data_IF_460982652610
#
_entry.id   IF_460982652610
#
_cell.length_a   1.000
_cell.length_b   1.000
_cell.length_c   1.000
_cell.angle_alpha   90.00
_cell.angle_beta   90.00
_cell.angle_gamma   90.00
#
_symmetry.space_group_name_H-M   'P 1'
#
loop_
_entity.id
_entity.type
_entity.pdbx_description
1 polymer ?
#
# COMPACT_ATOMS: atom_id res chain seq x y z
N UNK A 1 12.84 -7.47 13.96
CA UNK A 1 12.85 -6.46 13.28
C UNK A 1 12.02 -5.58 13.49
N UNK A 2 10.70 -5.67 14.61
CA UNK A 2 9.39 -4.79 15.04
C UNK A 2 10.26 -2.76 15.36
N UNK A 3 11.30 -3.16 16.28
CA UNK A 3 11.73 -1.83 17.03
C UNK A 3 12.08 -1.07 16.10
N UNK A 4 12.66 -1.39 14.48
CA UNK A 4 13.09 -0.82 13.74
C UNK A 4 12.04 -0.11 12.76
N UNK A 5 11.06 -0.75 12.34
CA UNK A 5 9.65 0.08 11.95
C UNK A 5 8.92 1.23 12.91
N UNK A 6 8.80 1.37 14.13
CA UNK A 6 8.14 1.91 15.03
C UNK A 6 8.79 3.22 14.77
N UNK A 7 10.45 3.54 15.26
CA UNK A 7 11.19 4.40 15.36
C UNK A 7 11.57 5.44 13.54
N UNK A 8 11.38 4.40 12.83
CA UNK A 8 11.40 4.97 11.27
C UNK A 8 10.15 5.75 11.11
N UNK A 9 8.87 5.00 11.21
CA UNK A 9 7.55 5.75 11.22
C UNK A 9 7.29 6.92 11.77
N UNK A 10 8.02 6.92 13.17
CA UNK A 10 8.25 7.99 14.01
C UNK A 10 9.28 9.33 13.64
N UNK A 11 9.87 8.83 12.87
CA UNK A 11 11.26 9.83 12.28
C UNK A 11 10.27 10.60 11.11
N UNK A 12 10.14 9.50 10.72
CA UNK A 12 9.21 9.27 9.22
C UNK A 12 8.17 10.51 8.75
N UNK A 13 7.17 10.50 10.09
CA UNK A 13 6.08 11.33 10.76
C UNK A 13 6.66 12.87 10.90
N UNK A 14 7.70 12.89 11.73
CA UNK A 14 8.08 14.12 12.34
C UNK A 14 9.34 14.78 11.15
N UNK A 15 9.73 14.09 10.14
CA UNK A 15 10.25 14.23 9.27
C UNK A 15 9.33 15.12 7.92
N UNK A 16 8.16 14.31 7.63
CA UNK A 16 7.11 14.47 6.62
C UNK A 16 5.78 14.39 7.91
N UNK A 17 5.32 15.63 7.80
CA UNK A 17 3.97 15.93 8.37
C UNK A 17 3.11 15.53 7.35
N UNK A 18 2.33 14.61 7.82
CA UNK A 18 1.48 13.79 6.30
C UNK A 18 0.17 15.05 6.58
N UNK A 19 -0.22 15.92 5.38
CA UNK A 19 -1.42 16.57 5.21
C UNK A 19 -2.41 15.28 5.73
N UNK A 20 -3.37 14.85 5.99
CA UNK A 20 -3.86 14.16 6.39
C UNK A 20 -5.59 15.11 6.28
N UNK A 21 -6.19 15.15 5.75
CA UNK A 21 -7.82 15.40 5.69
C UNK A 21 -8.17 14.35 6.48
N UNK A 22 -8.45 14.53 8.09
CA UNK A 22 -8.40 13.51 9.35
C UNK A 22 -10.13 13.46 8.65
N UNK A 23 -10.36 11.77 8.03
CA UNK A 23 -11.94 11.39 7.81
C UNK A 23 -12.61 11.57 8.88
N UNK A 24 -13.68 12.07 8.32
CA UNK A 24 -15.13 12.17 9.47
C UNK A 24 -15.15 11.09 10.42
N UNK A 25 -15.00 10.99 11.74
CA UNK A 25 -15.09 10.30 12.44
C UNK A 25 -16.19 10.01 13.13
N UNK A 26 -16.63 8.93 12.84
CA UNK A 26 -18.09 8.20 13.75
C UNK A 26 -17.51 8.12 15.00
N UNK A 27 -18.35 9.21 16.00
CA UNK A 27 -18.22 9.03 17.61
C UNK A 27 -19.04 7.73 17.79
N UNK A 28 -18.38 6.83 17.88
CA UNK A 28 -18.67 5.52 18.77
C UNK A 28 -18.52 5.11 20.19
N UNK A 29 -18.56 4.53 21.43
CA UNK A 29 -18.59 4.97 22.20
C UNK A 29 -17.43 3.28 22.66
N UNK A 30 -16.70 3.44 22.92
CA UNK A 30 -15.22 1.93 23.30
C UNK A 30 -16.63 0.72 23.63
N UNK A 31 -17.04 0.08 22.77
CA UNK A 31 -17.89 -1.20 23.15
C UNK A 31 -16.85 -2.60 24.01
N UNK A 32 -16.66 -2.06 24.71
CA UNK A 32 -15.59 -3.28 25.83
C UNK A 32 -16.17 -4.91 25.43
N UNK A 33 -16.08 -5.42 24.68
CA UNK A 33 -16.15 -6.80 24.81
C UNK A 33 -14.89 -7.62 24.82
N UNK A 34 -14.45 -8.58 25.46
CA UNK A 34 -13.55 -8.79 25.83
C UNK A 34 -13.51 -10.08 25.05
N UNK A 35 -14.38 -10.55 24.79
CA UNK A 35 -14.45 -11.90 23.38
C UNK A 35 -14.53 -11.73 22.21
N UNK A 36 -14.37 -10.47 22.03
CA UNK A 36 -14.06 -10.21 19.95
C UNK A 36 -12.79 -9.90 19.70
N UNK A 37 -11.80 -10.44 20.81
CA UNK A 37 -10.48 -9.94 20.22
C UNK A 37 -9.36 -10.99 19.95
N UNK A 38 -9.83 -12.38 19.96
CA UNK A 38 -8.74 -13.80 19.34
C UNK A 38 -8.98 -13.93 18.21
N UNK A 39 -10.30 -13.71 17.60
CA UNK A 39 -10.15 -14.59 16.18
C UNK A 39 -9.93 -14.44 15.06
N UNK A 40 -9.20 -14.78 14.20
CA UNK A 40 -8.69 -14.17 12.78
C UNK A 40 -8.10 -12.15 13.03
N UNK A 41 -7.38 -12.86 14.28
CA UNK A 41 -6.24 -11.30 14.92
C UNK A 41 -5.19 -10.67 13.80
N UNK A 42 -4.70 -11.77 13.36
CA UNK A 42 -3.95 -11.43 11.84
C UNK A 42 -4.73 -11.47 10.49
N UNK A 43 -5.25 -11.57 10.05
CA UNK A 43 -6.11 -10.83 8.93
C UNK A 43 -6.93 -9.77 9.14
N UNK A 44 -7.51 -9.16 10.39
CA UNK A 44 -8.29 -8.27 10.95
C UNK A 44 -7.15 -7.24 11.38
N UNK A 45 -5.64 -7.55 11.28
CA UNK A 45 -4.48 -6.14 11.44
C UNK A 45 -3.91 -5.85 9.79
N UNK A 46 -4.16 -7.36 9.04
CA UNK A 46 -4.12 -6.83 7.66
C UNK A 46 -5.10 -5.84 7.05
N UNK A 47 -6.24 -6.00 7.48
CA UNK A 47 -7.26 -5.12 7.27
C UNK A 47 -7.05 -3.45 7.20
N UNK A 48 -7.11 -3.96 8.62
CA UNK A 48 -6.30 -1.99 8.85
C UNK A 48 -5.14 -1.54 7.99
N UNK A 49 -4.08 -2.49 7.92
CA UNK A 49 -3.20 -2.10 6.96
C UNK A 49 -3.53 -1.66 5.36
N UNK A 50 -4.43 -2.58 5.14
CA UNK A 50 -4.83 -2.64 3.64
C UNK A 50 -5.46 -1.03 3.47
N UNK A 51 -6.58 -1.28 4.30
CA UNK A 51 -7.21 0.31 4.34
C UNK A 51 -6.88 1.53 4.50
N UNK A 52 -5.55 1.57 5.43
CA UNK A 52 -5.08 3.03 5.56
C UNK A 52 -4.10 2.71 4.52
N UNK A 53 -2.77 1.85 4.23
CA UNK A 53 -1.93 1.89 3.10
C UNK A 53 -2.44 2.07 2.05
N UNK A 54 -3.57 1.85 1.43
CA UNK A 54 -4.11 1.28 0.06
C UNK A 54 -5.20 2.78 -0.27
N UNK A 55 -6.51 2.02 0.51
CA UNK A 55 -7.76 2.60 -0.18
C UNK A 55 -7.83 3.78 0.35
N UNK A 56 -7.61 4.58 2.10
CA UNK A 56 -7.75 5.97 2.19
C UNK A 56 -6.31 6.83 1.94
N UNK A 57 -5.42 6.73 1.63
CA UNK A 57 -4.28 7.18 1.01
C UNK A 57 -4.64 7.42 -0.78
N UNK A 58 -4.68 6.11 -1.05
CA UNK A 58 -5.45 6.50 -2.85
C UNK A 58 -6.65 7.79 -2.46
N UNK A 59 -7.83 7.45 -1.30
CA UNK A 59 -8.73 8.76 -1.70
C UNK A 59 -8.48 9.87 -1.23
N UNK A 60 -6.84 9.97 -0.51
CA UNK A 60 -6.42 11.10 -0.15
C UNK A 60 -5.55 11.80 -1.06
N UNK A 61 -4.89 10.95 -2.13
CA UNK A 61 -4.30 11.81 -3.32
C UNK A 61 -5.79 12.62 -4.11
N UNK A 62 -6.99 12.17 -4.51
CA UNK A 62 -7.93 12.96 -5.34
C UNK A 62 -8.61 13.86 -4.19
N UNK A 63 -7.98 14.27 -2.81
CA UNK A 63 -8.79 15.14 -2.16
C UNK A 63 -7.83 16.06 -1.85
N UNK A 64 -6.61 15.99 -2.43
CA UNK A 64 -5.73 16.69 -1.26
C UNK A 64 -4.14 16.70 -2.35
N UNK A 65 -4.53 16.26 -3.93
CA UNK A 65 -3.71 15.80 -4.35
C UNK A 65 -2.26 16.14 -4.60
N UNK A 66 -2.19 14.57 -3.06
CA UNK A 66 -1.04 13.96 -2.57
C UNK A 66 -1.34 13.07 -2.23
N UNK A 67 -0.30 12.15 -2.30
CA UNK A 67 -0.47 10.92 -1.37
C UNK A 67 0.80 10.42 -0.75
N UNK A 68 1.20 9.75 -0.06
CA UNK A 68 2.43 9.01 0.23
C UNK A 68 2.10 7.71 0.97
N UNK A 69 3.23 7.07 0.99
CA UNK A 69 3.99 5.70 1.21
C UNK A 69 2.43 4.81 0.57
N UNK A 70 2.12 5.09 -0.65
CA UNK A 70 1.33 3.91 -1.69
C UNK A 70 2.23 2.68 -1.45
N UNK A 71 1.23 1.31 -0.81
CA UNK A 71 1.72 0.04 -1.62
C UNK A 71 1.91 -0.07 -3.17
N UNK A 72 2.55 -0.87 -3.66
CA UNK A 72 2.75 -1.31 -5.27
C UNK A 72 3.30 -2.71 -5.40
N UNK A 73 2.71 -3.32 -6.23
CA UNK A 73 3.72 -4.72 -6.63
C UNK A 73 3.85 -5.20 -8.04
N UNK A 74 5.16 -5.93 -8.26
CA UNK A 74 4.65 -6.42 -9.35
C UNK A 74 5.41 -8.04 -9.69
N UNK A 75 5.38 -8.67 -10.63
CA UNK A 75 5.83 -10.15 -10.50
C UNK A 75 6.90 -10.22 -11.37
N UNK A 76 8.41 -10.73 -11.02
CA UNK A 76 9.38 -10.90 -12.00
C UNK A 76 9.29 -12.60 -11.95
N UNK A 77 9.57 -12.82 -13.40
CA UNK A 77 10.06 -14.25 -13.42
C UNK A 77 11.29 -14.25 -14.00
N UNK A 78 11.72 -15.64 -12.99
CA UNK A 78 13.39 -15.31 -13.20
C UNK A 78 14.12 -16.27 -13.84
N UNK A 79 13.43 -16.98 -14.51
CA UNK A 79 13.70 -18.02 -16.01
C UNK A 79 13.65 -16.65 -17.31
N UNK A 80 12.22 -15.70 -17.55
CA UNK A 80 12.17 -15.37 -18.63
C UNK A 80 13.11 -13.87 -18.53
N UNK A 81 13.36 -13.50 -17.40
CA UNK A 81 13.77 -12.07 -16.60
C UNK A 81 13.20 -11.32 -17.01
N UNK A 82 11.64 -11.31 -17.24
CA UNK A 82 11.27 -10.38 -17.62
C UNK A 82 10.27 -9.83 -16.20
N UNK A 83 9.59 -8.57 -16.04
CA UNK A 83 8.11 -8.03 -15.30
C UNK A 83 6.58 -8.83 -15.86
N UNK A 84 6.19 -9.26 -15.50
CA UNK A 84 4.85 -9.86 -15.65
C UNK A 84 3.81 -9.22 -15.32
N UNK A 85 3.02 -8.81 -15.60
CA UNK A 85 1.45 -8.11 -15.23
C UNK A 85 0.49 -8.34 -14.40
N UNK A 86 0.90 -10.06 -14.14
CA UNK A 86 0.25 -10.65 -13.17
C UNK A 86 0.82 -12.22 -12.77
N UNK A 87 1.05 -12.91 -11.78
CA UNK A 87 1.68 -14.06 -11.75
C UNK A 87 1.41 -15.50 -12.87
N UNK A 88 1.81 -15.39 -13.68
CA UNK A 88 1.79 -16.42 -14.50
C UNK A 88 2.01 -17.81 -14.34
N UNK A 89 3.25 -17.94 -13.72
CA UNK A 89 3.88 -19.22 -12.97
C UNK A 89 4.17 -19.35 -11.93
N UNK A 90 4.68 -20.61 -11.12
CA UNK A 90 5.09 -20.65 -9.95
C UNK A 90 6.47 -19.93 -9.55
N UNK A 91 6.86 -20.02 -10.77
CA UNK A 91 9.00 -19.54 -11.02
C UNK A 91 8.66 -17.93 -10.77
N UNK A 92 7.28 -17.13 -11.32
CA UNK A 92 7.39 -15.99 -10.76
C UNK A 92 7.75 -15.17 -9.54
N UNK A 93 8.64 -14.32 -9.15
CA UNK A 93 8.59 -13.94 -7.56
C UNK A 93 8.29 -12.26 -7.67
N UNK A 94 7.09 -12.04 -6.31
CA UNK A 94 6.84 -11.26 -6.34
C UNK A 94 7.39 -10.33 -5.31
N UNK A 95 7.78 -9.05 -5.71
CA UNK A 95 8.69 -8.15 -5.66
C UNK A 95 7.55 -6.60 -5.34
N UNK A 96 7.90 -6.27 -4.11
CA UNK A 96 6.77 -5.37 -3.44
C UNK A 96 7.67 -4.10 -2.92
N UNK A 97 6.50 -2.62 -3.39
CA UNK A 97 7.60 -1.20 -3.24
C UNK A 97 6.44 -0.88 -2.14
N UNK A 98 6.77 0.32 -1.95
CA UNK A 98 6.08 1.32 -1.43
C UNK A 98 6.61 2.96 -2.34
N UNK A 99 5.55 3.93 -2.65
CA UNK A 99 6.04 4.96 -3.61
C UNK A 99 5.96 6.03 -2.04
N UNK A 100 6.74 6.49 -2.05
CA UNK A 100 6.81 7.90 -0.63
C UNK A 100 6.02 8.46 -1.47
N UNK A 101 5.88 9.24 -2.49
CA UNK A 101 5.19 10.26 -2.98
C UNK A 101 4.63 10.25 -4.19
N UNK A 102 2.90 10.58 -4.19
CA UNK A 102 2.79 10.31 -5.56
C UNK A 102 1.54 12.18 -5.53
N UNK A 103 1.68 12.75 -6.89
CA UNK A 103 1.33 14.16 -6.54
C UNK A 103 0.39 13.70 -7.97
N UNK A 104 -0.85 14.20 -7.75
CA UNK A 104 -1.62 14.81 -8.97
C UNK A 104 -1.74 15.95 -9.36
N UNK A 105 -1.42 16.76 -10.63
CA UNK A 105 -1.37 17.65 -11.09
C UNK A 105 -1.35 18.16 -11.96
N UNK A 106 -1.85 19.37 -12.43
CA UNK A 106 -2.26 20.03 -13.85
C UNK A 106 -0.77 19.84 -14.64
N UNK A 107 -0.95 20.01 -15.82
CA UNK A 107 0.71 19.52 -16.97
C UNK A 107 0.81 21.31 -17.30
N UNK A 108 -0.11 21.88 -17.24
CA UNK A 108 0.13 23.80 -17.61
C UNK A 108 0.46 24.08 -16.53
N UNK A 109 -0.39 24.33 -15.37
CA UNK A 109 -0.02 24.86 -13.73
C UNK A 109 -0.03 24.03 -13.04
N UNK A 110 0.95 23.03 -12.58
CA UNK A 110 1.31 22.54 -11.51
C UNK A 110 1.10 23.25 -10.12
N UNK A 111 1.53 24.54 -9.80
CA UNK A 111 1.57 24.86 -8.55
C UNK A 111 0.17 25.25 -8.49
N UNK A 112 -0.90 25.83 -9.45
CA UNK A 112 -2.03 26.74 -9.03
C UNK A 112 -3.25 25.88 -9.30
N UNK A 113 -3.47 25.15 -10.16
CA UNK A 113 -4.53 24.80 -10.95
C UNK A 113 -5.32 23.39 -10.12
N UNK A 114 -5.50 23.41 -9.40
CA UNK A 114 -6.64 22.68 -8.12
C UNK A 114 -8.30 22.47 -8.67
N UNK A 115 -8.47 22.30 -10.60
CA UNK A 115 -9.78 22.65 -10.55
C UNK A 115 -10.15 20.89 -10.44
N UNK A 116 -9.79 19.65 -10.65
CA UNK A 116 -10.14 18.75 -10.41
C UNK A 116 -10.55 18.18 -8.76
N UNK A 117 -9.29 18.68 -8.29
CA UNK A 117 -9.80 18.74 -6.49
C UNK A 117 -11.22 19.42 -6.38
N UNK A 118 -11.48 20.61 -6.37
CA UNK A 118 -12.16 21.72 -6.58
C UNK A 118 -13.96 20.70 -6.91
N UNK A 119 -14.17 20.07 -8.38
CA UNK A 119 -14.86 19.38 -8.26
C UNK A 119 -15.14 18.02 -7.69
N UNK A 120 -14.22 17.48 -7.15
CA UNK A 120 -14.39 16.35 -6.48
C UNK A 120 -15.03 16.63 -5.01
N UNK A 121 -14.14 17.53 -4.59
CA UNK A 121 -14.99 18.74 -3.38
C UNK A 121 -16.53 18.95 -3.36
N UNK A 122 -16.99 19.43 -4.29
CA UNK A 122 -17.98 19.37 -4.65
C UNK A 122 -19.16 18.27 -4.74
N UNK A 123 -18.40 17.21 -4.77
CA UNK A 123 -19.22 16.20 -4.72
C UNK A 123 -19.20 15.45 -3.09
N UNK A 124 -18.23 15.63 -2.17
CA UNK A 124 -18.05 15.72 -1.02
C UNK A 124 -18.93 16.19 -0.33
N UNK A 125 -20.04 15.67 0.48
CA UNK A 125 -21.00 16.05 1.08
C UNK A 125 -19.85 17.07 2.07
N UNK A 126 -20.78 18.28 2.40
CA UNK A 126 -20.99 19.27 3.38
C UNK A 126 -20.69 18.11 4.71
N UNK A 127 -20.07 17.32 5.51
CA UNK A 127 -20.19 16.41 6.06
C UNK A 127 -20.59 16.63 7.56
N UNK A 128 -21.70 17.35 7.43
CA UNK A 128 -22.63 17.29 8.69
C UNK A 128 -23.01 15.75 8.88
N UNK A 129 -22.60 15.25 8.67
CA UNK A 129 -23.04 13.97 9.50
C UNK A 129 -23.68 14.11 10.92
N UNK A 130 -24.78 13.51 11.03
CA UNK A 130 -25.79 14.00 12.25
C UNK A 130 -24.53 13.26 13.04
N UNK A 131 -24.12 13.98 14.23
CA UNK A 131 -23.35 13.69 15.03
C UNK A 131 -23.74 12.30 15.55
N UNK A 132 -23.65 11.39 16.54
CA UNK A 132 -24.15 10.77 17.37
C UNK A 132 -24.25 11.74 18.32
N UNK A 133 -24.92 12.74 18.65
CA UNK A 133 -25.31 13.58 19.52
C UNK A 133 -25.50 12.63 20.95
N UNK A 134 -24.51 12.47 21.52
CA UNK A 134 -24.43 12.09 23.03
C UNK A 134 -25.58 13.15 23.75
N UNK A 135 -26.73 12.23 23.88
CA UNK A 135 -28.07 12.84 24.46
C UNK A 135 -27.73 13.63 25.74
N UNK A 136 -26.76 14.28 26.28
CA UNK A 136 -26.12 14.86 27.69
C UNK A 136 -27.77 14.95 28.31
N UNK A 137 -27.89 14.09 29.28
CA UNK A 137 -28.37 13.78 30.74
C UNK A 137 -29.87 14.12 30.45
N UNK A 138 -30.88 13.07 29.78
CA UNK A 138 -31.64 12.21 31.36
C UNK A 138 -30.99 11.03 31.88
N UNK A 139 -30.34 10.28 32.59
CA UNK A 139 -29.89 9.40 32.97
C UNK A 139 -30.77 8.23 33.25
N UNK A 140 -31.83 7.60 33.10
CA UNK A 140 -32.27 6.76 33.20
C UNK A 140 -33.24 5.70 32.26
N UNK A 141 -33.01 6.08 31.06
CA UNK A 141 -33.26 5.10 30.11
C UNK A 141 -32.31 4.68 28.89
N UNK A 142 -32.26 3.44 29.10
CA UNK A 142 -31.51 2.62 27.64
C UNK A 142 -30.52 3.44 26.73
N UNK A 143 -29.42 2.93 27.16
CA UNK A 143 -28.07 3.56 25.95
C UNK A 143 -28.65 2.60 24.47
N UNK A 144 -29.40 3.57 23.52
CA UNK A 144 -29.27 2.49 22.65
C UNK A 144 -28.18 3.48 21.14
N UNK A 145 -27.54 2.61 20.71
CA UNK A 145 -26.58 3.35 19.74
C UNK A 145 -27.93 3.16 18.93
N UNK A 146 -27.77 4.97 18.63
CA UNK A 146 -28.96 4.98 17.15
C UNK A 146 -27.96 5.68 15.91
N UNK A 147 -28.09 4.49 14.85
CA UNK A 147 -27.73 4.55 13.85
C UNK A 147 -28.63 5.31 12.86
N UNK A 148 -27.32 5.80 12.18
CA UNK A 148 -28.93 7.42 11.10
C UNK A 148 -30.03 6.16 10.44
N UNK A 149 -31.19 6.25 10.21
CA UNK A 149 -31.89 6.13 9.31
C UNK A 149 -31.51 6.16 7.95
N UNK A 150 -31.65 4.98 7.23
CA UNK A 150 -31.00 4.71 5.75
C UNK A 150 -31.72 5.70 4.37
N UNK A 151 -33.00 6.42 5.03
CA UNK A 151 -33.42 7.13 3.63
C UNK A 151 -33.72 7.68 3.19
N UNK A 152 -32.56 9.08 3.93
CA UNK A 152 -32.77 10.27 3.02
C UNK A 152 -31.86 11.21 2.96
N UNK A 153 -30.96 11.05 2.99
CA UNK A 153 -29.22 11.89 2.52
C UNK A 153 -28.76 11.07 1.38
N UNK A 154 -28.14 11.98 0.34
CA UNK A 154 -27.44 11.95 -0.93
C UNK A 154 -25.79 11.71 -0.11
N UNK A 155 -25.53 10.18 0.37
CA UNK A 155 -24.41 9.63 0.92
C UNK A 155 -23.47 9.19 -0.09
N UNK A 156 -22.47 10.55 0.68
CA UNK A 156 -21.44 9.50 -0.42
C UNK A 156 -20.73 8.29 0.32
N UNK A 157 -20.44 7.63 -0.78
CA UNK A 157 -20.31 6.19 -0.71
C UNK A 157 -18.86 6.20 -1.67
N UNK A 158 -18.24 4.83 -1.22
CA UNK A 158 -16.93 4.60 -1.98
C UNK A 158 -17.69 4.55 -3.25
N UNK A 159 -18.94 3.63 -3.47
CA UNK A 159 -19.44 3.50 -4.70
C UNK A 159 -19.80 4.58 -5.85
N UNK A 160 -20.10 5.12 -4.93
CA UNK A 160 -20.49 6.79 -5.65
C UNK A 160 -19.73 7.67 -5.77
N UNK A 161 -18.30 7.55 -5.00
CA UNK A 161 -17.21 8.46 -5.32
C UNK A 161 -15.92 8.07 -6.61
N UNK A 162 -16.10 6.72 -6.94
CA UNK A 162 -15.67 5.60 -7.67
C UNK A 162 -16.55 6.05 -9.07
N UNK A 163 -17.74 5.88 -9.29
CA UNK A 163 -18.48 6.45 -10.21
C UNK A 163 -18.13 7.91 -10.97
N UNK A 164 -18.68 9.24 -10.03
CA UNK A 164 -18.02 10.04 -9.92
C UNK A 164 -16.75 10.85 -10.51
N UNK A 165 -15.65 9.68 -9.99
CA UNK A 165 -14.28 10.09 -10.35
C UNK A 165 -14.15 9.62 -12.05
N UNK A 166 -14.93 8.15 -12.02
CA UNK A 166 -14.76 7.62 -13.73
C UNK A 166 -16.02 8.41 -14.50
N UNK A 167 -16.82 9.36 -14.35
CA UNK A 167 -17.41 10.71 -14.83
C UNK A 167 -16.40 12.27 -15.07
N UNK A 168 -15.30 11.80 -14.47
CA UNK A 168 -14.61 13.27 -14.21
C UNK A 168 -13.48 13.06 -15.57
N UNK A 169 -13.00 11.87 -15.29
CA UNK A 169 -11.59 11.07 -16.28
C UNK A 169 -11.79 11.50 -17.58
N UNK A 170 -12.57 11.57 -18.42
CA UNK A 170 -12.61 12.43 -19.64
C UNK A 170 -12.38 13.89 -20.08
N UNK A 171 -13.14 14.79 -18.68
CA UNK A 171 -12.75 15.96 -18.41
C UNK A 171 -10.86 16.50 -18.22
N UNK A 172 -10.52 15.60 -17.82
CA UNK A 172 -9.09 15.53 -16.67
C UNK A 172 -7.56 15.08 -17.13
N UNK A 173 -8.04 13.92 -17.88
CA UNK A 173 -7.18 13.00 -18.28
C UNK A 173 -6.10 13.29 -19.01
N UNK A 174 -6.98 14.39 -19.82
CA UNK A 174 -6.09 15.39 -20.98
C UNK A 174 -5.15 16.31 -20.28
N UNK A 175 -5.18 16.85 -19.19
CA UNK A 175 -5.05 18.15 -18.51
C UNK A 175 -4.54 17.68 -17.16
N UNK A 176 -4.49 16.84 -16.94
CA UNK A 176 -3.82 16.18 -15.35
C UNK A 176 -2.97 15.33 -15.75
N UNK A 177 -2.22 15.26 -14.58
CA UNK A 177 -1.58 13.97 -14.63
C UNK A 177 -0.82 13.44 -13.13
N UNK A 178 -0.31 12.45 -13.02
CA UNK A 178 -0.32 11.69 -12.31
C UNK A 178 1.61 11.43 -12.33
N UNK A 179 2.51 12.20 -11.33
CA UNK A 179 3.87 11.72 -10.95
C UNK A 179 4.09 11.28 -9.87
N UNK A 180 5.08 10.87 -10.10
CA UNK A 180 5.93 9.18 -9.19
C UNK A 180 6.82 9.36 -8.46
N UNK A 181 7.08 9.44 -7.00
CA UNK A 181 7.91 10.46 -6.09
C UNK A 181 8.94 9.46 -5.65
N UNK A 182 9.99 9.80 -5.30
CA UNK A 182 10.87 8.94 -3.66
C UNK A 182 11.51 10.28 -3.26
N UNK A 183 10.99 10.31 -1.66
CA UNK A 183 11.80 11.27 -1.04
C UNK A 183 12.94 10.73 -0.21
N UNK A 184 14.09 11.49 -0.44
CA UNK A 184 15.43 10.95 0.10
C UNK A 184 16.53 11.87 1.21
N UNK A 185 16.10 11.43 2.11
CA UNK A 185 16.21 12.09 3.34
C UNK A 185 17.79 12.02 3.48
N UNK A 186 18.59 13.01 4.03
CA UNK A 186 19.94 13.29 4.07
C UNK A 186 20.43 14.32 5.38
N UNK A 187 21.36 13.35 6.16
CA UNK A 187 21.98 14.53 7.02
C UNK A 187 22.78 15.61 6.91
N UNK A 188 23.35 15.55 5.07
CA UNK A 188 24.31 17.07 4.95
C UNK A 188 23.19 17.66 4.00
N UNK A 189 23.80 19.11 3.89
CA UNK A 189 22.81 19.40 2.59
C UNK A 189 23.36 19.70 1.40
N UNK A 190 23.71 18.28 1.02
CA UNK A 190 24.11 17.83 -0.63
C UNK A 190 23.51 16.50 -0.89
N UNK A 191 23.51 16.27 -2.51
CA UNK A 191 23.26 15.05 -2.81
C UNK A 191 23.93 14.14 -3.01
N UNK A 192 24.12 12.75 -3.20
CA UNK A 192 25.32 12.18 -3.29
C UNK A 192 25.46 11.79 -4.74
N UNK A 193 27.02 12.30 -4.22
CA UNK A 193 28.52 12.42 -5.88
C UNK A 193 28.25 11.15 -6.41
N UNK A 194 27.90 9.72 -6.00
CA UNK A 194 28.27 8.89 -6.83
C UNK A 194 27.13 8.37 -7.62
N UNK A 195 27.33 7.90 -8.87
CA UNK A 195 26.52 8.38 -9.86
C UNK A 195 25.32 6.69 -9.76
N UNK A 196 26.22 6.03 -9.17
CA UNK A 196 25.45 4.96 -9.17
C UNK A 196 24.24 4.64 -7.65
N UNK A 197 24.80 5.72 -6.75
CA UNK A 197 23.01 5.94 -6.29
C UNK A 197 22.14 6.39 -6.63
N UNK A 198 23.00 7.79 -7.53
CA UNK A 198 21.48 8.45 -8.15
C UNK A 198 20.83 7.54 -9.33
N UNK A 199 21.44 6.89 -9.75
CA UNK A 199 20.92 5.47 -11.01
C UNK A 199 20.28 5.00 -9.74
N UNK A 200 20.64 4.44 -9.14
CA UNK A 200 19.55 3.32 -7.87
C UNK A 200 18.05 4.46 -8.03
N UNK A 201 18.31 5.34 -7.32
CA UNK A 201 17.06 6.30 -6.82
C UNK A 201 15.87 6.39 -7.97
N UNK A 202 16.71 6.88 -9.06
CA UNK A 202 16.03 6.47 -10.55
C UNK A 202 15.37 5.39 -11.12
N UNK A 203 16.02 4.57 -10.66
CA UNK A 203 15.29 2.93 -11.14
C UNK A 203 14.17 2.36 -10.27
N UNK A 204 14.30 3.15 -8.86
CA UNK A 204 13.51 2.69 -7.62
C UNK A 204 12.28 3.79 -8.16
N UNK A 205 12.07 4.75 -8.41
CA UNK A 205 10.93 5.34 -8.94
C UNK A 205 10.12 4.52 -10.07
N UNK A 206 11.30 4.23 -11.29
CA UNK A 206 10.92 3.45 -12.41
C UNK A 206 10.11 1.87 -11.86
N UNK A 207 10.84 1.37 -11.36
CA UNK A 207 10.04 0.03 -10.17
C UNK A 207 8.51 0.83 -10.03
N UNK A 208 8.23 2.16 -9.22
CA UNK A 208 6.84 2.49 -9.12
C UNK A 208 6.16 2.24 -9.87
N UNK A 209 6.72 3.39 -10.81
CA UNK A 209 6.15 3.47 -12.23
C UNK A 209 5.27 2.42 -12.75
N UNK A 210 6.13 1.37 -13.03
CA UNK A 210 5.79 0.44 -13.76
C UNK A 210 4.73 -0.54 -12.75
N UNK A 211 4.79 -0.70 -11.28
CA UNK A 211 4.45 -1.48 -10.61
C UNK A 211 3.06 -0.86 -10.54
N UNK A 212 2.62 0.25 -9.91
CA UNK A 212 1.37 0.95 -10.25
C UNK A 212 0.87 1.33 -11.65
N UNK A 213 1.69 1.26 -13.05
CA UNK A 213 0.80 0.91 -13.95
C UNK A 213 -0.02 -0.19 -14.00
N UNK A 214 0.69 -1.55 -13.80
CA UNK A 214 0.27 -2.76 -13.73
C UNK A 214 -1.32 -3.03 -12.78
N UNK A 215 -0.98 -2.44 -11.82
CA UNK A 215 -2.36 -2.10 -10.84
C UNK A 215 -3.27 -1.25 -11.15
N UNK A 216 -2.96 -0.53 -12.05
CA UNK A 216 -4.08 0.64 -12.48
C UNK A 216 -4.69 -0.21 -14.00
N UNK A 217 -4.13 -1.20 -14.48
CA UNK A 217 -4.54 -1.81 -15.43
C UNK A 217 -5.56 -2.83 -15.21
N UNK A 218 -6.71 -2.27 -16.03
CA UNK A 218 -7.92 -3.13 -15.23
C UNK A 218 -8.42 -4.71 -16.16
N UNK A 219 -8.61 -5.29 -15.23
CA UNK A 219 -8.98 -6.64 -15.01
C UNK A 219 -7.61 -7.19 -14.75
N UNK A 220 -6.40 -6.73 -14.38
CA UNK A 220 -5.50 -7.31 -13.67
C UNK A 220 -5.29 -7.27 -12.24
N UNK A 221 -5.20 -5.59 -11.71
CA UNK A 221 -5.40 -5.27 -10.54
C UNK A 221 -5.79 -6.41 -8.90
N UNK A 222 -7.00 -6.37 -9.20
CA UNK A 222 -7.69 -7.32 -8.14
C UNK A 222 -6.99 -8.77 -8.13
N UNK A 223 -6.91 -9.33 -9.53
CA UNK A 223 -6.39 -10.86 -9.39
C UNK A 223 -4.50 -10.27 -8.79
N UNK A 224 -3.79 -9.56 -9.18
CA UNK A 224 -2.77 -9.10 -8.92
C UNK A 224 -2.62 -9.43 -7.51
N UNK A 225 -3.77 -7.97 -6.55
CA UNK A 225 -3.81 -8.21 -5.40
C UNK A 225 -3.79 -9.24 -4.27
N UNK A 226 -4.85 -10.35 -4.82
CA UNK A 226 -5.08 -11.33 -4.51
C UNK A 226 -4.27 -12.34 -4.42
N UNK A 227 -3.50 -12.45 -5.40
CA UNK A 227 -2.08 -13.15 -5.52
C UNK A 227 -0.91 -12.61 -4.74
N UNK A 228 -0.97 -11.60 -4.56
CA UNK A 228 -0.04 -11.20 -3.60
C UNK A 228 -0.05 -11.81 -2.36
N UNK A 229 -1.51 -11.50 -1.67
CA UNK A 229 -1.46 -12.02 -0.24
C UNK A 229 -1.78 -13.48 -0.06
N UNK A 230 -2.24 -14.52 -1.37
CA UNK A 230 -2.13 -15.70 -1.30
C UNK A 230 -0.94 -16.46 -1.38
N UNK A 231 0.16 -15.56 -1.93
CA UNK A 231 1.34 -16.09 -1.80
C UNK A 231 2.14 -16.09 -0.13
N UNK A 232 1.41 -15.13 0.30
CA UNK A 232 1.82 -14.87 1.89
C UNK A 232 1.13 -16.11 3.23
N UNK A 233 0.56 -16.96 2.55
CA UNK A 233 -0.16 -17.65 3.07
C UNK A 233 -0.98 -17.01 3.97
N UNK A 234 -1.77 -16.29 3.54
CA UNK A 234 -3.36 -15.20 4.04
C UNK A 234 -4.41 -16.09 3.40
N UNK A 235 -5.00 -16.12 4.68
CA UNK A 235 -7.20 -16.70 4.48
C UNK A 235 -7.33 -15.33 4.30
N UNK A 236 -7.68 -15.07 2.61
CA UNK A 236 -8.57 -14.21 1.75
C UNK A 236 -9.94 -13.81 2.40
N UNK A 237 -10.39 -15.24 3.05
CA UNK A 237 -12.36 -15.49 2.84
C UNK A 237 -12.44 -15.78 4.07
N UNK A 238 -11.33 -15.77 5.33
CA UNK A 238 -11.95 -15.52 6.29
C UNK A 238 -12.68 -14.22 7.21
N UNK A 239 -13.61 -13.72 8.07
CA UNK A 239 -13.96 -12.94 8.04
C UNK A 239 -13.22 -12.06 9.27
N UNK A 240 -13.23 -11.02 9.05
CA UNK A 240 -12.58 -9.48 9.57
C UNK A 240 -13.53 -9.87 10.98
N UNK A 241 -13.19 -9.36 12.26
CA UNK A 241 -13.26 -9.36 13.33
C UNK A 241 -14.37 -8.19 13.65
N UNK A 242 -15.35 -8.54 14.39
CA UNK A 242 -16.35 -7.23 14.48
C UNK A 242 -15.41 -6.21 15.05
N UNK A 243 -14.35 -5.87 15.93
CA UNK A 243 -13.80 -4.68 16.80
C UNK A 243 -13.39 -3.74 15.65
N UNK A 244 -12.37 -4.45 14.66
CA UNK A 244 -11.72 -4.09 13.62
C UNK A 244 -12.47 -3.36 12.29
N UNK A 245 -13.69 -4.35 12.30
CA UNK A 245 -14.84 -3.65 11.22
C UNK A 245 -15.09 -2.44 11.83
N UNK A 246 -15.83 -2.59 13.43
CA UNK A 246 -16.05 -1.39 13.93
C UNK A 246 -15.23 -0.15 14.03
N UNK A 247 -13.88 -0.30 14.15
CA UNK A 247 -12.48 0.83 13.95
C UNK A 247 -12.74 1.45 12.75
N UNK A 248 -12.87 0.02 11.59
CA UNK A 248 -12.56 0.86 9.92
C UNK A 248 -13.89 1.37 9.62
N UNK A 249 -14.68 1.42 10.76
CA UNK A 249 -16.26 2.21 10.18
C UNK A 249 -15.90 3.13 10.89
N UNK A 250 -15.68 3.27 11.73
CA UNK A 250 -15.08 4.97 13.25
C UNK A 250 -14.31 5.96 12.26
N UNK A 251 -13.08 4.75 11.37
CA UNK A 251 -11.47 5.82 10.72
C UNK A 251 -12.16 6.14 9.46
N UNK A 252 -13.15 5.44 8.81
CA UNK A 252 -13.29 5.03 7.00
C UNK A 252 -14.77 5.14 6.88
N UNK A 253 -15.82 5.75 7.54
CA UNK A 253 -17.17 5.13 7.39
C UNK A 253 -18.26 6.21 6.33
N UNK A 254 -17.47 7.07 5.81
CA UNK A 254 -17.97 7.82 4.90
C UNK A 254 -17.29 6.85 3.28
N UNK A 255 -16.08 6.11 3.67
CA UNK A 255 -15.84 4.78 2.24
C UNK A 255 -16.69 3.90 2.51
N UNK A 256 -16.62 3.06 3.71
CA UNK A 256 -16.62 1.86 3.90
C UNK A 256 -18.04 1.76 4.20
N UNK A 257 -19.23 2.70 5.27
CA UNK A 257 -20.58 2.42 5.66
C UNK A 257 -21.67 1.67 4.41
N UNK A 258 -21.86 2.25 3.38
CA UNK A 258 -22.77 1.95 2.79
C UNK A 258 -22.02 0.49 2.17
N UNK A 259 -20.67 -0.20 1.67
CA UNK A 259 -20.44 -1.66 1.42
C UNK A 259 -20.45 -2.52 2.48
N UNK A 260 -20.28 -2.41 3.93
CA UNK A 260 -20.90 -2.82 5.17
C UNK A 260 -22.16 -3.22 5.26
N UNK A 261 -23.40 -2.58 4.55
CA UNK A 261 -24.70 -2.72 4.48
C UNK A 261 -25.34 -3.70 3.53
N UNK A 262 -24.68 -3.06 2.70
CA UNK A 262 -24.16 -4.15 0.82
C UNK A 262 -23.92 -5.41 1.85
N UNK A 263 -22.97 -5.37 2.09
CA UNK A 263 -22.45 -7.37 2.46
C UNK A 263 -23.46 -7.70 3.56
N UNK A 264 -23.64 -6.60 4.68
CA UNK A 264 -24.82 -7.02 5.53
C UNK A 264 -25.71 -7.84 5.35
N UNK A 265 -26.80 -7.67 3.47
CA UNK A 265 -27.57 -8.03 3.13
C UNK A 265 -27.47 -8.81 2.14
N UNK A 266 -26.28 -8.82 1.78
CA UNK A 266 -26.04 -9.48 0.71
C UNK A 266 -26.13 -9.36 -0.79
N UNK A 267 -26.26 -7.88 -0.87
CA UNK A 267 -26.41 -7.51 -2.11
C UNK A 267 -24.68 -7.06 -3.01
N UNK A 268 -24.75 -7.10 -4.35
CA UNK A 268 -23.50 -7.02 -4.79
C UNK A 268 -23.18 -5.85 -4.51
N UNK A 269 -21.66 -5.99 -4.70
CA UNK A 269 -20.91 -4.26 -4.80
C UNK A 269 -20.56 -3.72 -6.34
N UNK A 270 -20.89 -4.18 -6.99
CA UNK A 270 -20.81 -3.68 -8.63
C UNK A 270 -19.21 -3.99 -9.06
N UNK A 271 -18.92 -4.96 -8.54
CA UNK A 271 -17.37 -6.05 -8.82
C UNK A 271 -17.27 -7.00 -9.36
N UNK A 272 -17.22 -7.36 -10.87
CA UNK A 272 -17.86 -8.47 -11.33
C UNK A 272 -16.82 -9.62 -10.76
N UNK A 273 -15.73 -9.76 -10.86
CA UNK A 273 -14.46 -10.46 -10.67
C UNK A 273 -14.88 -10.83 -8.82
N UNK A 274 -15.54 -9.93 -8.01
CA UNK A 274 -16.01 -10.35 -6.03
C UNK A 274 -16.79 -10.39 -6.55
N UNK A 275 -18.13 -10.52 -6.79
CA UNK A 275 -19.53 -10.36 -6.99
C UNK A 275 -19.69 -11.98 -7.38
N UNK A 276 -18.94 -12.29 -8.28
CA UNK A 276 -18.82 -13.93 -9.10
C UNK A 276 -18.17 -14.61 -7.73
N UNK A 277 -17.00 -14.59 -7.19
CA UNK A 277 -16.56 -15.34 -6.46
C UNK A 277 -17.34 -15.50 -5.35
N UNK A 278 -17.79 -14.70 -4.87
CA UNK A 278 -18.91 -14.82 -3.55
C UNK A 278 -20.45 -15.91 -4.26
N UNK A 279 -20.72 -15.40 -5.29
CA UNK A 279 -21.71 -16.04 -5.81
C UNK A 279 -21.11 -17.27 -5.92
N UNK A 280 -20.47 -17.94 -6.28
CA UNK A 280 -19.80 -19.24 -6.39
C UNK A 280 -19.28 -19.80 -5.31
N UNK A 281 -18.95 -18.61 -4.50
CA UNK A 281 -18.32 -20.06 -2.86
C UNK A 281 -19.01 -19.27 -2.20
N UNK A 282 -20.06 -19.30 -1.70
CA UNK A 282 -21.19 -19.47 -0.54
C UNK A 282 -21.00 -20.07 0.91
N UNK A 283 -20.06 -21.27 0.69
CA UNK A 283 -19.31 -21.67 1.75
C UNK A 283 -18.64 -20.57 2.65
N UNK A 284 -18.30 -19.80 2.20
CA UNK A 284 -17.50 -18.85 3.77
C UNK A 284 -18.52 -18.74 4.94
N UNK A 285 -19.55 -18.97 4.84
CA UNK A 285 -20.99 -18.87 5.72
C UNK A 285 -20.57 -19.79 7.18
N UNK A 286 -19.88 -20.39 6.73
CA UNK A 286 -20.12 -21.86 7.68
C UNK A 286 -19.46 -22.30 9.30
N UNK A 287 -18.05 -20.69 9.46
CA UNK A 287 -16.69 -20.88 10.45
C UNK A 287 -17.35 -19.94 11.04
N UNK A 288 -18.36 -19.61 12.38
CA UNK A 288 -19.00 -19.02 13.43
C UNK A 288 -18.78 -17.87 12.44
N UNK A 289 -20.40 -17.76 12.19
CA UNK A 289 -21.10 -15.87 12.12
C UNK A 289 -21.25 -15.94 14.10
N UNK A 290 -19.98 -15.16 14.03
CA UNK A 290 -20.77 -14.52 15.75
C UNK A 290 -21.70 -13.97 15.95
N UNK A 291 -23.17 -14.28 16.35
CA UNK A 291 -23.90 -13.13 16.26
C UNK A 291 -23.81 -12.23 16.76
N UNK A 292 -24.25 -10.99 16.94
CA UNK A 292 -23.95 -9.78 17.60
C UNK A 292 -24.86 -9.65 18.57
N UNK A 293 -25.83 -10.25 18.32
CA UNK A 293 -27.24 -10.50 18.66
C UNK A 293 -26.66 -10.67 20.42
N UNK A 294 -26.21 -11.60 20.54
CA UNK A 294 -25.71 -12.15 21.72
C UNK A 294 -24.76 -11.08 22.59
N UNK A 295 -24.44 -10.08 22.14
CA UNK A 295 -23.78 -8.70 22.74
C UNK A 295 -24.24 -7.71 23.02
N UNK A 296 -25.56 -8.27 21.64
CA UNK A 296 -26.22 -6.31 21.44
C UNK A 296 -27.80 -7.18 22.04
N UNK A 297 -28.20 -8.01 23.21
CA UNK A 297 -29.10 -9.08 23.45
C UNK A 297 -29.87 -7.68 23.93
N UNK A 298 -29.89 -6.91 24.65
CA UNK A 298 -30.48 -5.86 25.33
C UNK A 298 -31.03 -4.74 24.74
N UNK A 299 -30.39 -4.32 23.03
CA UNK A 299 -30.43 -3.45 22.57
C UNK A 299 -31.25 -4.56 20.93
N UNK A 300 -32.23 -5.18 20.69
CA UNK A 300 -33.00 -4.67 19.96
C UNK A 300 -32.96 -3.99 18.57
N UNK A 301 -31.73 -3.88 18.40
CA UNK A 301 -31.40 -2.89 17.49
C UNK A 301 -31.82 -3.73 16.07
N UNK A 302 -32.57 -3.40 15.04
CA UNK A 302 -33.11 -3.69 13.69
C UNK A 302 -32.22 -3.46 12.98
N UNK A 303 -30.65 -2.79 13.26
CA UNK A 303 -29.62 -2.33 12.28
C UNK A 303 -29.12 -3.18 11.44
N UNK A 304 -28.97 -3.41 9.75
CA UNK A 304 -28.28 -4.39 9.38
C UNK A 304 -26.76 -4.86 9.81
N UNK A 305 -26.11 -3.80 10.69
CA UNK A 305 -25.00 -4.10 11.28
C UNK A 305 -24.52 -4.82 12.41
N UNK A 306 -25.70 -4.98 12.83
CA UNK A 306 -25.59 -5.87 14.35
C UNK A 306 -26.30 -6.94 14.21
N UNK A 307 -26.47 -7.41 13.30
CA UNK A 307 -27.18 -8.42 12.62
C UNK A 307 -26.47 -9.91 11.84
N UNK A 308 -26.79 -11.13 11.99
CA UNK A 308 -26.02 -11.87 11.19
C UNK A 308 -25.87 -11.47 9.33
N UNK A 309 -24.70 -11.95 9.66
CA UNK A 309 -24.18 -11.19 7.60
C UNK A 309 -24.37 -12.18 6.90
N UNK A 310 -24.93 -12.06 5.53
CA UNK A 310 -25.44 -12.64 4.61
C UNK A 310 -24.17 -12.73 4.00
N UNK A 311 -22.90 -11.70 3.47
CA UNK A 311 -21.43 -11.93 3.33
C UNK A 311 -20.66 -10.86 4.30
N UNK A 312 -19.93 -11.61 5.11
CA UNK A 312 -19.38 -10.92 6.27
C UNK A 312 -17.99 -10.21 5.47
N UNK A 313 -17.56 -8.99 6.29
CA UNK A 313 -16.79 -8.15 5.36
C UNK A 313 -15.14 -9.18 5.64
N UNK A 314 -14.47 -9.82 4.30
CA UNK A 314 -13.31 -10.03 4.15
C UNK A 314 -12.05 -9.57 4.13
N UNK A 315 -10.76 -10.04 4.05
CA UNK A 315 -9.36 -8.76 3.13
C UNK A 315 -9.78 -9.08 1.61
N UNK A 316 -11.03 -10.21 0.99
CA UNK A 316 -10.98 -10.25 -0.08
C UNK A 316 -11.60 -8.96 -1.03
N UNK A 317 -12.91 -8.84 0.12
CA UNK A 317 -13.44 -7.09 -0.08
C UNK A 317 -12.60 -6.18 -0.02
N UNK A 318 -11.78 -6.11 0.68
CA UNK A 318 -11.24 -5.02 1.11
C UNK A 318 -9.67 -4.88 -0.45
N UNK A 319 -9.41 -5.92 -0.83
CA UNK A 319 -8.77 -5.97 -2.26
C UNK A 319 -9.50 -5.58 -3.39
N UNK A 320 -10.54 -5.93 -3.02
CA UNK A 320 -11.68 -5.27 -4.65
C UNK A 320 -11.73 -3.65 -4.60
N UNK A 321 -11.86 -3.31 -3.38
CA UNK A 321 -12.12 -1.45 -3.85
C UNK A 321 -10.65 -1.25 -3.77
N UNK A 322 -10.13 -1.45 -2.95
CA UNK A 322 -8.41 -1.21 -3.35
C UNK A 322 -8.01 -1.23 -4.97
N UNK A 323 -8.56 -2.31 -5.34
CA UNK A 323 -8.14 -2.60 -7.03
C UNK A 323 -9.19 -1.16 -7.90
N UNK A 324 -10.40 -1.19 -7.07
CA UNK A 324 -11.14 -0.12 -8.37
C UNK A 324 -10.21 1.48 -7.74
N UNK A 325 -9.88 1.55 -6.75
CA UNK A 325 -8.50 2.73 -6.29
C UNK A 325 -7.42 2.70 -7.39
N UNK A 326 -6.64 1.63 -7.87
CA UNK A 326 -5.70 1.38 -8.75
C UNK A 326 -6.31 1.92 -9.59
N UNK A 327 -7.20 1.26 -10.46
CA UNK A 327 -8.04 1.77 -12.12
C UNK A 327 -8.06 2.81 -12.06
N UNK A 328 -8.52 3.61 -11.33
CA UNK A 328 -9.12 5.04 -11.59
C UNK A 328 -7.89 5.89 -11.86
N UNK A 329 -6.46 5.48 -11.12
CA UNK A 329 -5.36 6.27 -11.39
C UNK A 329 -4.95 6.20 -12.94
N UNK A 330 -5.53 4.91 -13.56
CA UNK A 330 -4.47 4.74 -15.20
C UNK A 330 -4.38 5.62 -16.18
N UNK A 331 -5.93 6.42 -15.92
CA UNK A 331 -5.63 7.40 -16.95
C UNK A 331 -4.35 8.78 -16.87
N UNK A 332 -4.09 8.69 -15.68
CA UNK A 332 -3.74 10.20 -15.22
C UNK A 332 -1.71 9.74 -15.08
N UNK A 333 -1.51 8.41 -15.10
CA UNK A 333 -0.55 7.78 -14.78
C UNK A 333 0.58 8.33 -15.90
N UNK A 334 1.41 9.51 -15.60
CA UNK A 334 2.73 10.48 -16.61
C UNK A 334 4.00 9.69 -16.19
N UNK A 335 4.53 9.53 -17.69
CA UNK A 335 6.03 8.97 -17.62
C UNK A 335 6.96 10.06 -16.48
N UNK A 336 6.08 10.99 -15.76
CA UNK A 336 7.68 11.73 -15.16
C UNK A 336 7.51 11.04 -13.71
N UNK A 337 8.41 11.03 -13.48
CA UNK A 337 8.96 10.45 -11.91
C UNK A 337 9.87 11.49 -11.31
N UNK A 338 9.83 11.49 -10.28
CA UNK A 338 11.24 12.52 -9.21
C UNK A 338 11.73 12.01 -7.91
N UNK A 339 12.99 12.10 -7.43
CA UNK A 339 13.40 12.20 -6.52
C UNK A 339 13.79 13.70 -6.01
N UNK A 340 13.34 13.20 -4.55
CA UNK A 340 13.30 14.68 -4.09
C UNK A 340 14.33 14.59 -2.82
N UNK A 341 15.40 15.49 -2.65
CA UNK A 341 16.31 15.06 -1.76
C UNK A 341 15.86 16.01 -0.48
N UNK A 342 15.59 15.69 0.52
CA UNK A 342 15.18 16.90 1.69
C UNK A 342 16.28 16.53 3.06
N UNK A 343 16.91 17.81 3.51
CA UNK A 343 17.33 17.49 4.78
C UNK A 343 16.92 17.58 5.62
N UNK A 344 17.05 15.81 6.80
CA UNK A 344 16.36 15.64 7.50
C UNK A 344 15.79 16.51 8.78
N UNK A 345 16.92 17.54 9.38
CA UNK A 345 16.66 18.45 10.77
C UNK A 345 15.53 19.73 9.73
N UNK A 346 15.96 20.32 8.91
CA UNK A 346 15.36 21.28 8.36
C UNK A 346 14.46 20.94 7.46
N UNK A 347 13.95 20.19 6.66
CA UNK A 347 12.95 19.60 5.80
C UNK A 347 12.85 20.39 4.49
N UNK A 348 14.04 21.14 4.36
CA UNK A 348 14.22 22.06 3.06
C UNK A 348 14.47 21.02 2.17
N UNK A 349 14.10 21.42 1.04
CA UNK A 349 14.36 20.59 0.11
C UNK A 349 16.14 21.24 -0.39
N UNK A 350 16.42 20.20 -0.85
CA UNK A 350 17.85 20.09 -1.32
C UNK A 350 18.31 20.18 -2.68
N UNK A 351 17.39 19.69 -3.67
CA UNK A 351 17.81 19.47 -4.88
C UNK A 351 16.10 18.23 -5.18
N UNK A 352 15.69 18.63 -6.75
CA UNK A 352 14.46 17.42 -6.89
C UNK A 352 15.33 17.09 -8.43
N UNK A 353 15.46 15.44 -8.60
CA UNK A 353 16.02 15.08 -9.49
C UNK A 353 15.03 14.45 -10.48
N UNK A 354 14.11 15.56 -11.82
CA UNK A 354 13.20 14.74 -12.25
C UNK A 354 13.71 13.55 -13.54
N UNK A 355 12.79 12.64 -13.86
CA UNK A 355 13.05 11.56 -15.30
C UNK A 355 11.84 11.57 -16.02
N UNK A 356 12.13 10.83 -16.98
CA UNK A 356 10.87 10.55 -17.94
C UNK A 356 11.45 8.86 -17.87
N UNK A 357 10.28 8.02 -17.47
CA UNK A 357 9.87 6.68 -17.24
C UNK A 357 10.57 5.93 -18.94
N UNK A 358 11.85 5.55 -19.16
CA UNK A 358 11.98 5.03 -20.16
C UNK A 358 11.65 3.47 -20.26
N UNK A 359 10.70 2.89 -20.75
CA UNK A 359 10.50 1.29 -20.70
C UNK A 359 11.28 0.47 -21.42
N UNK A 360 12.58 0.72 -22.25
CA UNK A 360 13.89 -0.01 -23.14
C UNK A 360 14.60 0.02 -21.71
N UNK A 361 15.00 0.48 -20.71
CA UNK A 361 16.26 1.70 -20.08
C UNK A 361 15.83 0.43 -18.86
N UNK A 362 14.22 0.31 -18.32
CA UNK A 362 13.62 -0.14 -17.38
C UNK A 362 14.08 -1.86 -17.66
N UNK A 363 13.63 -2.30 -18.62
CA UNK A 363 13.53 -3.45 -19.09
C UNK A 363 15.26 -4.28 -18.75
N UNK A 364 15.94 -3.50 -19.47
CA UNK A 364 17.68 -3.53 -19.32
C UNK A 364 17.84 -3.41 -18.12
N UNK A 365 17.41 -2.57 -16.75
CA UNK A 365 17.96 -3.11 -15.60
C UNK A 365 17.33 -4.14 -15.44
N UNK A 366 16.39 -4.39 -15.16
CA UNK A 366 15.04 -5.39 -14.92
C UNK A 366 15.89 -7.15 -14.88
N UNK A 367 16.34 -6.80 -16.46
CA UNK A 367 17.39 -8.17 -16.67
C UNK A 367 18.19 -8.12 -16.49
N UNK A 368 18.76 -7.34 -16.06
CA UNK A 368 20.21 -6.78 -15.22
C UNK A 368 19.96 -7.15 -13.77
N UNK A 369 18.92 -6.98 -13.31
CA UNK A 369 18.83 -6.85 -11.92
C UNK A 369 18.16 -8.58 -11.63
N UNK A 370 17.64 -9.14 -12.51
CA UNK A 370 17.46 -10.88 -12.52
C UNK A 370 18.59 -11.79 -12.96
N UNK A 371 18.96 -11.60 -13.69
CA UNK A 371 20.33 -12.20 -13.82
C UNK A 371 21.18 -12.15 -12.99
N UNK A 372 21.16 -11.00 -12.10
CA UNK A 372 22.29 -11.78 -10.92
C UNK A 372 21.58 -12.19 -9.94
N UNK A 373 20.26 -11.98 -9.77
CA UNK A 373 19.15 -12.84 -8.66
C UNK A 373 19.35 -14.41 -8.70
N UNK A 374 19.20 -14.89 -10.18
CA UNK A 374 18.89 -16.11 -10.81
C UNK A 374 20.09 -16.40 -10.72
N UNK A 375 21.49 -16.15 -10.26
CA UNK A 375 22.74 -16.71 -10.83
C UNK A 375 23.22 -16.72 -11.92
N UNK A 376 23.00 -16.29 -13.40
CA UNK A 376 22.95 -16.35 -14.62
C UNK A 376 24.67 -15.13 -14.83
N UNK A 377 24.63 -13.92 -14.07
CA UNK A 377 25.60 -13.52 -14.06
C UNK A 377 26.53 -13.18 -12.69
N UNK A 378 27.57 -13.55 -12.99
CA UNK A 378 28.56 -13.44 -11.92
C UNK A 378 28.33 -11.62 -11.15
N UNK A 379 28.53 -11.82 -9.59
CA UNK A 379 28.80 -10.79 -8.94
C UNK A 379 30.24 -9.92 -9.43
N UNK A 380 29.91 -8.54 -9.84
CA UNK A 380 30.81 -7.57 -9.89
C UNK A 380 31.46 -6.91 -9.16
N UNK A 381 32.90 -6.85 -8.61
CA UNK A 381 33.57 -6.46 -7.48
C UNK A 381 33.13 -5.12 -7.29
N UNK A 382 32.48 -4.65 -6.05
CA UNK A 382 32.70 -3.53 -5.88
C UNK A 382 33.89 -1.82 -5.64
N UNK A 383 34.50 -1.44 -6.71
CA UNK A 383 34.93 -0.68 -6.54
C UNK A 383 35.12 0.56 -5.33
N UNK A 384 33.94 0.63 -4.64
CA UNK A 384 34.15 1.81 -3.64
C UNK A 384 34.19 0.91 -2.07
N UNK A 385 35.56 0.70 -1.88
CA UNK A 385 36.29 -0.12 -0.64
C UNK A 385 35.52 0.56 0.74
N UNK A 386 34.97 1.71 1.16
CA UNK A 386 33.98 2.24 1.85
C UNK A 386 32.46 1.17 1.73
N UNK A 387 32.23 0.85 0.80
CA UNK A 387 30.62 0.05 1.17
C UNK A 387 31.17 -1.20 1.71
N UNK A 388 32.57 -1.80 1.45
CA UNK A 388 32.96 -2.63 2.47
C UNK A 388 32.99 -2.92 3.96
N UNK A 389 33.11 -1.57 4.02
CA UNK A 389 33.28 -1.49 5.85
C UNK A 389 31.76 -1.80 6.60
N UNK A 390 30.89 -1.74 5.75
CA UNK A 390 29.19 -2.36 6.04
C UNK A 390 29.11 -3.49 5.51
N UNK A 391 29.76 -4.22 5.13
CA UNK A 391 29.49 -5.63 3.97
C UNK A 391 29.48 -6.61 5.22
N UNK A 392 28.34 -6.98 5.19
CA UNK A 392 28.40 -8.85 6.45
C UNK A 392 28.66 -9.78 5.77
N UNK A 393 29.48 -9.68 4.43
CA UNK A 393 30.08 -10.78 3.84
C UNK A 393 31.38 -9.97 4.09
N UNK A 394 32.01 -9.34 4.40
CA UNK A 394 33.37 -8.89 4.13
C UNK A 394 34.46 -10.02 4.89
N UNK A 395 34.01 -10.83 5.75
CA UNK A 395 34.89 -12.20 6.15
C UNK A 395 35.38 -12.90 5.17
N UNK A 396 34.05 -13.55 4.34
CA UNK A 396 34.19 -14.07 3.20
C UNK A 396 34.46 -13.68 1.56
N UNK A 397 34.91 -12.38 1.50
CA UNK A 397 34.46 -11.36 0.44
C UNK A 397 36.39 -11.77 -0.34
N UNK A 398 36.57 -12.68 -1.27
CA UNK A 398 38.05 -12.91 -1.90
C UNK A 398 38.60 -11.76 -2.66
N UNK A 399 37.74 -10.47 -2.81
CA UNK A 399 38.37 -9.27 -2.88
C UNK A 399 39.35 -8.70 -1.93
N UNK A 400 40.59 -9.09 -2.32
CA UNK A 400 41.45 -8.32 -1.39
C UNK A 400 40.80 -6.96 -0.93
N UNK A 401 40.74 -6.68 0.41
CA UNK A 401 41.04 -5.54 1.19
C UNK A 401 42.36 -5.20 0.18
N UNK A 402 42.27 -4.01 -0.37
CA UNK A 402 43.61 -2.88 -0.49
C UNK A 402 43.99 -2.65 0.68
N UNK A 403 44.30 -3.71 1.66
CA UNK A 403 45.15 -3.30 2.68
C UNK A 403 45.94 -1.96 2.54
N UNK A 404 46.05 -0.96 2.57
CA UNK A 404 47.03 0.11 2.53
C UNK A 404 47.85 -0.71 3.89
N UNK A 405 48.60 -1.72 3.33
CA UNK A 405 49.72 -2.62 4.09
C UNK A 405 50.58 -0.75 4.16
N UNK A 406 50.61 0.14 5.26
CA UNK A 406 52.51 0.43 5.43
C UNK A 406 53.46 -0.65 6.08
N UNK A 407 54.44 -0.54 4.63
CA UNK A 407 54.95 -1.69 4.89
C UNK A 407 55.49 -1.75 6.47
N UNK A 408 55.39 -3.07 7.45
CA UNK A 408 56.03 -3.23 8.02
C UNK A 408 55.94 -5.50 7.85
N UNK A 409 57.21 -5.88 7.03
CA UNK A 409 57.68 -7.34 8.02
C UNK A 409 56.84 -8.24 7.82
N UNK A 410 56.90 -9.39 6.66
CA UNK A 410 57.09 -10.76 7.13
C UNK A 410 55.41 -11.56 7.50
N UNK A 411 54.61 -12.26 6.89
CA UNK A 411 53.68 -12.99 6.77
C UNK A 411 52.92 -13.93 5.99
N UNK A 412 53.42 -15.08 5.27
CA UNK A 412 52.93 -15.84 4.62
C UNK A 412 51.76 -15.85 4.18
N UNK A 413 51.40 -15.39 3.02
CA UNK A 413 49.66 -15.10 2.61
C UNK A 413 49.39 -16.71 2.07
N UNK A 414 48.65 -16.92 2.73
CA UNK A 414 47.45 -18.21 2.21
C UNK A 414 46.85 -18.03 1.04
N UNK A 415 46.79 -19.42 -0.15
CA UNK A 415 46.57 -19.48 -1.28
C UNK A 415 45.36 -18.50 -1.44
N UNK A 416 44.68 -18.04 -2.39
CA UNK A 416 43.60 -17.54 -3.03
C UNK A 416 42.51 -18.33 -2.76
N UNK A 417 41.61 -18.63 -2.01
CA UNK A 417 40.57 -19.52 -2.15
C UNK A 417 39.56 -19.28 -3.60
N UNK A 418 39.39 -20.25 -4.07
CA UNK A 418 38.60 -19.80 -5.87
C UNK A 418 37.15 -19.79 -4.90
N UNK A 419 35.88 -18.65 -5.52
CA UNK A 419 35.30 -18.08 -5.92
C UNK A 419 33.85 -19.41 -5.66
N UNK A 420 34.02 -20.37 -6.41
CA UNK A 420 33.61 -21.05 -6.35
C UNK A 420 33.36 -22.32 -5.26
N UNK A 421 34.34 -22.29 -4.48
CA UNK A 421 34.17 -23.14 -2.80
C UNK A 421 33.10 -22.80 -1.95
N UNK A 422 33.21 -21.40 -2.17
CA UNK A 422 32.14 -20.27 -1.39
C UNK A 422 30.52 -20.92 -1.21
N UNK A 423 30.60 -20.74 -2.76
CA UNK A 423 28.73 -20.73 -3.45
C UNK A 423 28.30 -22.05 -3.09
N UNK A 424 28.71 -23.17 -3.03
CA UNK A 424 27.83 -24.63 -2.56
C UNK A 424 27.62 -24.85 -1.48
N UNK A 425 27.99 -23.96 -0.49
CA UNK A 425 27.74 -24.79 1.10
C UNK A 425 27.11 -23.86 2.20
N UNK A 426 26.35 -22.90 2.00
CA UNK A 426 25.33 -22.37 2.38
C UNK A 426 24.48 -21.59 2.02
N UNK A 427 23.90 -21.76 0.33
CA UNK A 427 22.56 -21.31 0.16
C UNK A 427 21.41 -22.89 0.13
N UNK A 428 21.67 -24.41 0.60
CA UNK A 428 20.73 -24.96 0.97
C UNK A 428 20.08 -24.68 2.04
N UNK A 429 19.88 -23.60 3.02
CA UNK A 429 18.93 -23.70 3.91
C UNK A 429 18.10 -22.60 3.62
N UNK A 430 17.77 -22.12 2.77
CA UNK A 430 16.42 -21.38 2.12
C UNK A 430 14.89 -22.35 1.89
N UNK A 431 14.57 -22.89 2.83
CA UNK A 431 13.22 -23.57 2.54
C UNK A 431 12.54 -23.22 1.12
N UNK A 432 12.27 -23.95 0.42
CA UNK A 432 11.13 -23.90 -0.78
C UNK A 432 9.49 -23.88 0.14
#
# INVERSE_FOLDING_TARGET
>A
MKLGTDEHTRLELSSHPTVLVEPPTLTMDPIDVPYLYEAYAKESEIAENISESILYRLYNLFVTSEAREIRVHGYVNLQSLELESFRQTSDSTLINGIIDLIELKDKHNPETDFSMIHDIEQYLPTFNIPIMETYTEDRDQQQGIIVPDSETSDKFTLTTFLDQLTQLLPYYSDSMELIIGDIKTRSVQSIPRQQSVIESAKFQVFYYHQFLTILATSGNSYRSLVDSWQLRNVDLDVPINYKTMFMLLKKYGPLLFDDMIKLSKGVSLGMDQFDEFIINNPTTKSTVVYDPSECFAEHKSSHPLLRPWVNPPTLRYLLARCSQMYQVLGPFISPKCKVEYRNGHTHKVIATNEYEFDSNEFKAQIHKASSFWNGSQNPKINQDISKCKYCEFKAHCPVPHHQVHNDTGDGIQPPPKKLGDLVYHEFLHVQM
#
